data_IF_188525001958
#
_entry.id   IF_188525001958
#
_cell.length_a   1.000
_cell.length_b   1.000
_cell.length_c   1.000
_cell.angle_alpha   90.00
_cell.angle_beta   90.00
_cell.angle_gamma   90.00
#
_symmetry.space_group_name_H-M   'P 1'
#
loop_
_entity.id
_entity.type
_entity.pdbx_description
1 polymer ?
#
# COMPACT_ATOMS: atom_id res chain seq x y z
N UNK A 1 48.83 7.77 0.35
CA UNK A 1 48.90 8.54 1.54
C UNK A 1 48.05 9.40 1.94
N UNK A 2 47.79 8.83 3.35
CA UNK A 2 46.63 9.41 4.25
C UNK A 2 47.30 10.36 5.04
N UNK A 3 45.98 11.19 5.30
CA UNK A 3 46.28 12.48 6.00
C UNK A 3 45.13 12.92 6.88
N UNK A 4 45.17 12.30 7.88
CA UNK A 4 43.86 12.36 8.76
C UNK A 4 44.19 14.06 9.53
N UNK A 5 43.68 15.42 9.91
CA UNK A 5 43.72 15.63 10.86
C UNK A 5 42.42 15.99 11.67
N UNK A 6 41.43 15.23 12.40
CA UNK A 6 40.87 15.86 13.61
C UNK A 6 41.60 17.12 14.47
N UNK A 7 41.22 17.98 14.89
CA UNK A 7 41.49 18.77 16.32
C UNK A 7 39.62 19.17 16.47
N UNK A 8 39.77 18.71 18.10
CA UNK A 8 38.89 19.67 18.69
C UNK A 8 39.19 20.50 19.79
N UNK A 9 38.58 20.86 20.66
CA UNK A 9 38.25 21.96 21.69
C UNK A 9 37.32 23.45 21.41
N UNK A 10 36.32 24.15 21.53
CA UNK A 10 35.84 24.17 22.90
C UNK A 10 34.80 24.70 23.09
N UNK A 11 33.71 24.33 24.13
CA UNK A 11 33.63 24.49 25.54
C UNK A 11 32.51 24.61 25.78
N UNK A 12 32.27 23.61 27.26
CA UNK A 12 31.17 23.36 28.05
C UNK A 12 30.20 24.69 28.71
N UNK A 13 29.46 25.00 28.86
CA UNK A 13 28.69 25.87 30.18
C UNK A 13 28.19 25.16 31.07
N UNK A 14 27.85 25.58 32.22
CA UNK A 14 27.07 24.89 33.69
C UNK A 14 25.68 24.32 33.34
N UNK A 15 25.33 23.52 34.40
CA UNK A 15 24.10 23.36 34.77
C UNK A 15 23.54 24.45 36.07
N UNK A 16 23.42 25.33 36.23
CA UNK A 16 22.92 26.22 37.04
C UNK A 16 22.38 27.90 36.45
N UNK A 17 21.49 27.89 35.65
CA UNK A 17 20.92 29.05 36.02
C UNK A 17 19.16 28.68 35.73
N UNK A 18 18.29 29.72 36.62
CA UNK A 18 16.74 29.31 36.40
C UNK A 18 16.38 30.27 35.10
N UNK A 19 15.46 29.66 34.28
CA UNK A 19 14.52 30.98 33.45
C UNK A 19 14.53 31.97 33.47
N UNK A 20 14.97 33.26 32.69
CA UNK A 20 14.52 34.53 32.66
C UNK A 20 12.97 34.12 31.32
N UNK A 21 11.89 35.34 31.99
CA UNK A 21 10.51 35.42 31.12
C UNK A 21 11.29 36.82 29.89
N UNK A 22 10.93 35.91 28.75
CA UNK A 22 10.86 36.78 27.35
C UNK A 22 9.63 38.01 27.28
N UNK A 23 9.54 39.29 27.63
CA UNK A 23 8.52 40.24 27.54
C UNK A 23 8.33 39.91 25.92
N UNK A 24 6.91 39.93 25.23
CA UNK A 24 6.84 41.14 24.29
C UNK A 24 6.03 41.77 24.13
N UNK A 25 6.38 43.19 24.09
CA UNK A 25 5.69 44.83 23.76
C UNK A 25 4.70 44.32 22.64
N UNK A 26 3.36 45.32 22.67
CA UNK A 26 2.25 45.61 21.86
C UNK A 26 2.99 46.60 21.53
N UNK A 27 2.71 46.68 19.67
CA UNK A 27 2.06 48.25 19.16
C UNK A 27 0.86 48.96 19.13
N UNK A 28 0.26 50.16 18.61
CA UNK A 28 -1.26 50.28 18.99
C UNK A 28 -1.10 50.88 17.32
N UNK A 29 -2.47 50.58 16.58
CA UNK A 29 -3.33 51.48 15.73
C UNK A 29 -2.77 52.38 14.79
N UNK A 30 -2.93 52.41 13.52
CA UNK A 30 -3.21 53.85 12.27
C UNK A 30 -4.56 52.91 11.21
N UNK A 31 -5.26 53.99 11.47
CA UNK A 31 -7.07 54.32 10.62
C UNK A 31 -6.65 54.57 9.48
N UNK A 32 -7.43 53.87 8.19
CA UNK A 32 -8.21 54.50 7.43
C UNK A 32 -7.30 54.75 5.84
N UNK A 33 -8.07 54.63 4.89
CA UNK A 33 -9.41 54.09 4.22
C UNK A 33 -8.91 53.38 2.87
N UNK A 34 -10.34 52.47 2.49
CA UNK A 34 -10.65 52.19 1.35
C UNK A 34 -9.94 51.66 -0.06
N UNK A 35 -9.82 50.39 -0.44
CA UNK A 35 -9.55 49.84 -1.51
C UNK A 35 -10.52 48.46 -1.76
N UNK A 36 -11.54 49.09 -2.44
CA UNK A 36 -12.34 47.59 -2.81
C UNK A 36 -12.13 47.02 -4.31
N UNK A 37 -11.90 45.68 -4.04
CA UNK A 37 -11.71 44.80 -5.39
C UNK A 37 -10.60 43.74 -5.23
N UNK A 38 -10.87 42.43 -5.97
CA UNK A 38 -11.94 41.45 -5.92
C UNK A 38 -11.79 40.31 -5.28
N UNK A 39 -12.53 40.25 -4.33
CA UNK A 39 -13.15 39.01 -4.40
C UNK A 39 -12.47 37.72 -5.33
N UNK A 40 -11.34 36.67 -5.24
CA UNK A 40 -10.73 35.74 -5.67
C UNK A 40 -11.87 34.66 -5.31
N UNK A 41 -13.06 34.64 -6.53
CA UNK A 41 -14.52 33.71 -6.64
C UNK A 41 -13.52 33.09 -7.69
N UNK A 42 -13.00 31.80 -7.51
CA UNK A 42 -12.87 30.63 -8.39
C UNK A 42 -12.90 29.23 -7.27
N UNK A 43 -14.08 29.16 -6.67
CA UNK A 43 -14.22 27.83 -5.86
C UNK A 43 -15.45 27.60 -7.07
N UNK A 44 -15.46 27.07 -7.84
CA UNK A 44 -16.67 26.60 -9.11
C UNK A 44 -15.89 25.58 -9.79
N UNK A 45 -15.71 24.28 -9.47
CA UNK A 45 -15.14 23.45 -10.63
C UNK A 45 -15.59 22.31 -9.37
N UNK A 46 -16.66 22.35 -8.65
CA UNK A 46 -17.33 20.65 -7.86
C UNK A 46 -18.15 20.59 -8.35
N UNK A 47 -18.54 20.55 -9.98
CA UNK A 47 -19.87 19.64 -10.19
C UNK A 47 -19.56 19.35 -11.72
N UNK A 48 -18.53 18.88 -12.22
CA UNK A 48 -18.64 17.97 -13.63
C UNK A 48 -19.40 16.42 -13.03
N UNK A 49 -20.45 16.41 -13.72
CA UNK A 49 -20.96 14.80 -13.78
C UNK A 49 -19.76 13.99 -13.54
N UNK A 50 -18.95 13.87 -14.26
CA UNK A 50 -17.63 12.86 -14.50
C UNK A 50 -17.38 13.02 -13.12
N UNK A 51 -16.65 13.69 -12.11
CA UNK A 51 -16.25 13.65 -11.57
C UNK A 51 -16.86 13.60 -10.18
N UNK A 52 -18.08 13.73 -10.31
CA UNK A 52 -19.02 12.72 -9.38
C UNK A 52 -19.20 11.55 -9.34
N UNK A 53 -19.36 10.96 -10.78
CA UNK A 53 -19.44 9.75 -11.27
C UNK A 53 -18.19 8.99 -10.42
N UNK A 54 -17.09 9.51 -10.64
CA UNK A 54 -15.33 9.14 -10.43
C UNK A 54 -15.20 8.97 -9.12
N UNK A 55 -16.07 9.92 -8.40
CA UNK A 55 -16.15 10.02 -6.55
C UNK A 55 -17.06 8.95 -6.05
N UNK A 56 -18.27 8.50 -6.53
CA UNK A 56 -19.12 7.44 -6.36
C UNK A 56 -18.55 6.23 -6.47
N UNK A 57 -18.34 5.90 -7.70
CA UNK A 57 -17.33 4.90 -7.59
C UNK A 57 -15.99 3.99 -6.83
N UNK A 58 -15.20 5.28 -6.73
CA UNK A 58 -14.36 5.28 -5.71
C UNK A 58 -14.74 5.07 -3.82
N UNK A 59 -16.03 5.39 -3.94
CA UNK A 59 -16.09 5.16 -2.22
C UNK A 59 -17.82 3.97 -2.33
N UNK A 60 -17.58 3.69 -3.57
CA UNK A 60 -18.16 1.81 -3.68
C UNK A 60 -17.15 0.83 -2.80
N UNK A 61 -16.23 1.32 -4.24
CA UNK A 61 -14.65 0.43 -3.96
C UNK A 61 -13.96 0.37 -2.47
N UNK A 62 -13.81 1.61 -2.30
CA UNK A 62 -14.26 1.81 -0.47
C UNK A 62 -14.68 0.45 0.63
N UNK A 63 -15.89 0.73 0.38
CA UNK A 63 -16.48 -0.14 1.01
C UNK A 63 -16.43 -1.43 0.50
N UNK A 64 -16.16 -2.23 -0.72
CA UNK A 64 -16.08 -3.18 -0.63
C UNK A 64 -14.88 -3.63 -0.11
N UNK A 65 -13.63 -3.28 -0.34
CA UNK A 65 -12.39 -3.14 0.36
C UNK A 65 -12.78 -3.18 1.73
N UNK A 66 -13.68 -2.62 2.43
CA UNK A 66 -13.43 -2.77 4.15
C UNK A 66 -14.78 -4.03 4.48
N UNK A 67 -15.60 -4.63 3.41
CA UNK A 67 -16.37 -5.56 3.60
C UNK A 67 -15.41 -6.82 3.38
N UNK A 68 -14.47 -6.72 2.51
CA UNK A 68 -13.60 -7.59 2.12
C UNK A 68 -12.16 -8.29 3.55
N UNK A 69 -11.73 -6.79 3.61
CA UNK A 69 -10.99 -6.86 4.90
C UNK A 69 -11.65 -7.28 6.15
N UNK A 70 -13.28 -7.35 6.60
CA UNK A 70 -13.72 -7.43 7.76
C UNK A 70 -13.63 -8.83 7.46
N UNK A 71 -14.04 -9.67 6.34
CA UNK A 71 -13.67 -10.66 6.21
C UNK A 71 -12.76 -12.03 6.30
N UNK A 72 -11.62 -11.32 5.75
CA UNK A 72 -10.28 -11.90 5.89
C UNK A 72 -9.80 -11.86 7.16
N UNK A 73 -9.72 -10.53 7.83
CA UNK A 73 -9.48 -10.89 9.16
C UNK A 73 -10.35 -11.93 10.17
N UNK A 74 -11.55 -12.22 9.96
CA UNK A 74 -12.10 -13.24 10.53
C UNK A 74 -11.69 -14.85 10.30
N UNK A 75 -10.80 -15.10 9.38
CA UNK A 75 -9.94 -16.13 9.02
C UNK A 75 -8.45 -16.24 10.24
N UNK A 76 -8.70 -17.29 11.00
CA UNK A 76 -7.98 -17.42 11.79
C UNK A 76 -7.01 -18.88 11.40
N UNK A 77 -5.97 -18.95 11.28
CA UNK A 77 -4.67 -19.81 11.21
C UNK A 77 -4.22 -19.88 12.86
N UNK A 78 -3.64 -20.57 12.92
CA UNK A 78 -2.21 -20.70 14.22
C UNK A 78 -1.58 -20.10 13.47
N UNK A 79 -0.54 -19.05 14.45
CA UNK A 79 0.28 -18.51 14.61
C UNK A 79 1.50 -18.95 14.30
N UNK A 80 2.17 -18.52 13.09
CA UNK A 80 3.62 -18.87 12.47
C UNK A 80 3.66 -20.83 11.85
N UNK A 81 2.10 -21.17 11.99
CA UNK A 81 2.04 -22.37 10.74
C UNK A 81 3.03 -21.64 9.52
N UNK A 82 3.65 -22.98 9.05
CA UNK A 82 4.09 -22.74 7.34
C UNK A 82 2.89 -22.86 6.55
N UNK A 83 3.26 -21.92 5.15
CA UNK A 83 2.13 -22.14 4.17
C UNK A 83 2.48 -23.39 3.74
N UNK A 84 0.91 -24.08 3.34
CA UNK A 84 1.17 -25.61 2.94
C UNK A 84 1.53 -25.44 1.29
N UNK A 85 1.78 -26.50 0.70
CA UNK A 85 2.11 -26.63 -0.73
C UNK A 85 1.39 -25.84 -1.93
N UNK A 86 0.19 -26.10 -1.32
CA UNK A 86 -1.09 -25.44 -2.24
C UNK A 86 -1.08 -23.76 -2.13
N UNK A 87 -0.99 -23.26 -0.78
CA UNK A 87 -1.18 -21.59 -0.40
C UNK A 87 0.34 -21.18 -1.42
N UNK A 88 1.66 -22.06 -1.08
CA UNK A 88 2.51 -21.48 -1.76
C UNK A 88 2.31 -21.45 -2.98
N UNK A 89 2.33 -22.44 -3.84
CA UNK A 89 1.83 -22.27 -5.62
C UNK A 89 1.32 -21.01 -5.84
N UNK A 90 -0.05 -20.38 -4.98
CA UNK A 90 -0.91 -19.41 -5.26
C UNK A 90 0.09 -18.09 -5.18
N UNK A 91 1.02 -18.33 -3.79
CA UNK A 91 1.45 -17.10 -3.04
C UNK A 91 2.94 -17.03 -4.39
N UNK A 92 2.95 -17.77 -4.67
CA UNK A 92 4.55 -17.83 -6.02
C UNK A 92 3.93 -17.22 -7.16
N UNK A 93 2.84 -17.80 -7.76
CA UNK A 93 2.52 -17.35 -8.77
C UNK A 93 2.11 -15.51 -8.58
N UNK A 94 1.68 -15.22 -7.83
CA UNK A 94 1.03 -13.51 -7.83
C UNK A 94 2.97 -12.83 -7.45
N UNK A 95 3.98 -13.22 -6.62
CA UNK A 95 5.07 -13.01 -6.29
C UNK A 95 6.18 -12.91 -7.86
N UNK A 96 5.89 -14.01 -8.78
CA UNK A 96 6.76 -13.88 -9.77
C UNK A 96 6.40 -13.72 -10.70
N UNK A 97 5.25 -13.25 -11.37
CA UNK A 97 3.79 -13.26 -12.40
C UNK A 97 3.52 -11.95 -12.10
N UNK A 98 2.90 -11.51 -11.17
CA UNK A 98 2.12 -10.37 -10.72
C UNK A 98 2.64 -9.08 -10.72
N UNK A 99 3.10 -9.52 -9.32
CA UNK A 99 3.84 -8.44 -8.80
C UNK A 99 4.48 -8.58 -6.78
N UNK A 100 5.44 -8.47 -6.72
CA UNK A 100 6.67 -8.26 -5.39
C UNK A 100 5.61 -7.36 -4.36
N UNK A 101 5.06 -6.50 -4.86
CA UNK A 101 4.22 -5.30 -4.19
C UNK A 101 2.79 -5.37 -4.13
N UNK A 102 1.87 -6.49 -4.06
CA UNK A 102 0.63 -6.73 -3.80
C UNK A 102 0.15 -5.35 -2.98
N UNK A 103 -1.12 -4.38 -3.38
CA UNK A 103 -1.80 -3.65 -2.51
C UNK A 103 -2.37 -4.18 -1.51
N UNK A 104 -2.90 -3.34 -0.59
CA UNK A 104 -3.17 -4.01 0.54
C UNK A 104 -4.74 -4.90 0.23
N UNK A 105 -5.65 -4.05 -0.70
CA UNK A 105 -6.52 -4.75 -1.42
C UNK A 105 -6.41 -6.13 -2.23
N UNK A 106 -5.33 -6.09 -2.70
CA UNK A 106 -5.08 -7.63 -3.54
C UNK A 106 -4.44 -8.57 -2.32
N UNK A 107 -4.18 -8.41 -1.19
CA UNK A 107 -3.38 -9.24 -0.17
C UNK A 107 -4.62 -9.75 0.64
N UNK A 108 -5.66 -8.82 0.78
CA UNK A 108 -6.74 -9.28 1.66
C UNK A 108 -7.69 -10.51 0.25
N UNK A 109 -7.95 -10.16 -0.95
CA UNK A 109 -7.97 -10.94 -1.70
C UNK A 109 -7.46 -12.43 -1.69
N UNK A 110 -6.13 -12.21 -1.86
CA UNK A 110 -5.40 -13.56 -1.85
C UNK A 110 -5.84 -14.41 -0.42
N UNK A 111 -5.69 -13.64 0.97
CA UNK A 111 -6.04 -14.09 1.65
C UNK A 111 -7.10 -15.13 1.69
N UNK A 112 -8.65 -14.57 1.85
CA UNK A 112 -9.78 -14.93 1.03
C UNK A 112 -9.79 -16.25 0.31
N UNK A 113 -9.19 -16.07 -0.65
CA UNK A 113 -9.13 -17.10 -1.95
C UNK A 113 -8.21 -18.66 -1.43
N UNK A 114 -6.83 -18.39 -0.42
CA UNK A 114 -6.01 -19.41 -0.36
C UNK A 114 -6.15 -19.60 1.34
N UNK A 115 -7.58 -19.12 2.12
CA UNK A 115 -7.90 -19.40 3.02
C UNK A 115 -6.88 -19.24 4.03
N UNK A 116 -6.08 -18.01 4.32
CA UNK A 116 -5.27 -18.10 5.07
C UNK A 116 -5.12 -16.08 5.62
N UNK A 117 -4.87 -16.30 6.88
CA UNK A 117 -4.77 -15.25 7.72
C UNK A 117 -3.94 -13.79 6.81
N UNK A 118 -5.15 -12.66 6.87
CA UNK A 118 -4.19 -11.42 6.16
C UNK A 118 -2.61 -11.37 6.74
N UNK A 119 -2.65 -11.07 8.00
CA UNK A 119 -1.15 -11.29 8.36
C UNK A 119 -0.25 -11.56 8.20
N UNK A 120 -0.45 -13.46 8.10
CA UNK A 120 0.72 -14.07 7.15
C UNK A 120 1.03 -13.96 5.91
N UNK A 121 -0.32 -13.62 5.34
CA UNK A 121 0.28 -13.45 3.81
C UNK A 121 0.79 -12.27 3.13
N UNK A 122 0.64 -10.91 4.52
CA UNK A 122 1.22 -9.81 4.44
C UNK A 122 3.36 -10.10 5.18
N UNK A 123 2.97 -10.95 5.89
CA UNK A 123 4.28 -11.84 6.42
C UNK A 123 4.94 -12.24 5.21
N UNK A 124 4.68 -13.25 4.56
CA UNK A 124 4.74 -13.50 3.59
C UNK A 124 5.79 -12.97 2.67
N UNK A 125 5.27 -12.11 1.82
CA UNK A 125 5.65 -11.21 0.56
C UNK A 125 6.50 -10.42 1.61
N UNK A 126 6.63 -9.95 2.71
CA UNK A 126 7.57 -9.20 3.23
C UNK A 126 9.09 -10.40 3.31
N UNK A 127 9.26 -11.27 4.18
CA UNK A 127 9.72 -12.05 3.80
C UNK A 127 10.55 -12.81 2.62
N UNK A 128 9.87 -12.72 1.66
CA UNK A 128 9.60 -13.59 0.44
C UNK A 128 10.89 -12.15 -0.27
N UNK A 129 10.72 -10.57 -0.30
CA UNK A 129 11.43 -9.56 -0.57
C UNK A 129 12.74 -9.49 -0.02
N UNK A 130 12.92 -9.71 1.51
CA UNK A 130 14.09 -9.82 1.80
C UNK A 130 14.55 -10.95 1.61
N UNK A 131 14.45 -12.58 1.07
CA UNK A 131 15.39 -12.98 0.52
C UNK A 131 15.68 -12.88 -0.54
N UNK A 132 14.74 -12.36 -1.48
CA UNK A 132 14.70 -12.51 -2.86
C UNK A 132 14.55 -10.72 -2.98
N UNK A 133 15.78 -10.36 -3.62
CA UNK A 133 15.59 -8.19 -3.79
C UNK A 133 15.66 -8.49 -5.52
N UNK A 134 15.62 -9.29 -5.82
CA UNK A 134 15.54 -9.38 -7.38
C UNK A 134 14.07 -9.27 -8.69
N UNK A 135 14.37 -8.71 -9.21
CA UNK A 135 13.24 -8.53 -10.30
C UNK A 135 12.58 -7.11 -10.77
N UNK A 136 12.36 -7.38 -12.27
CA UNK A 136 12.40 -5.96 -12.58
C UNK A 136 10.92 -6.07 -12.40
N UNK A 137 10.13 -4.80 -11.69
CA UNK A 137 8.94 -4.30 -11.58
C UNK A 137 8.86 -2.88 -12.55
N UNK A 138 7.93 -2.16 -13.46
CA UNK A 138 7.04 -1.77 -14.11
C UNK A 138 6.12 -1.06 -12.82
N UNK A 139 5.96 0.55 -12.68
CA UNK A 139 5.03 1.76 -11.84
C UNK A 139 4.03 1.51 -13.10
N UNK A 140 2.68 1.24 -12.79
CA UNK A 140 1.64 1.38 -13.34
C UNK A 140 0.41 1.94 -12.24
N UNK A 141 -0.90 2.09 -12.53
CA UNK A 141 -2.38 2.60 -12.03
C UNK A 141 -3.00 1.37 -12.18
N UNK A 142 -3.99 0.66 -11.01
CA UNK A 142 -4.66 0.02 -11.71
C UNK A 142 -6.59 0.82 -11.75
N UNK A 143 -7.49 0.09 -12.26
CA UNK A 143 -8.72 0.97 -12.45
C UNK A 143 -9.36 1.73 -11.50
N UNK A 144 -8.92 1.35 -10.03
CA UNK A 144 -9.59 1.69 -9.41
C UNK A 144 -8.76 3.09 -8.77
N UNK A 145 -7.47 3.48 -9.61
CA UNK A 145 -6.63 4.52 -9.22
C UNK A 145 -5.23 3.58 -8.29
N UNK A 146 -5.25 2.63 -7.68
CA UNK A 146 -4.23 2.58 -6.90
C UNK A 146 -2.98 2.55 -8.05
N UNK A 147 -1.68 2.78 -7.32
CA UNK A 147 -0.28 2.79 -7.91
C UNK A 147 0.79 1.33 -7.29
N UNK A 148 0.54 0.43 -8.73
CA UNK A 148 1.19 -1.02 -8.46
C UNK A 148 2.22 -1.26 -9.12
N UNK A 149 2.99 -2.31 -8.67
CA UNK A 149 4.13 -2.39 -9.28
C UNK A 149 4.51 -3.64 -10.10
N UNK A 150 3.99 -3.97 -11.07
CA UNK A 150 4.06 -4.72 -11.58
C UNK A 150 4.87 -5.70 -12.59
N UNK A 151 5.27 -7.04 -12.26
CA UNK A 151 6.28 -7.87 -13.52
C UNK A 151 6.02 -7.35 -14.67
N UNK A 152 7.00 -7.74 -15.34
CA UNK A 152 7.08 -7.49 -16.94
C UNK A 152 5.29 -8.69 -17.49
N UNK A 153 5.34 -9.62 -16.95
CA UNK A 153 4.33 -10.63 -17.58
C UNK A 153 3.12 -10.22 -17.70
N UNK A 154 2.53 -9.73 -16.22
CA UNK A 154 1.52 -9.12 -15.61
C UNK A 154 1.04 -7.74 -16.80
N UNK A 155 1.97 -7.24 -17.72
CA UNK A 155 1.69 -5.99 -18.41
C UNK A 155 1.09 -6.32 -20.13
N UNK A 156 0.63 -7.63 -20.40
CA UNK A 156 0.75 -8.18 -20.98
C UNK A 156 -1.03 -8.51 -21.20
N UNK A 157 -1.16 -8.22 -20.02
CA UNK A 157 -2.97 -8.26 -19.64
C UNK A 157 -3.65 -7.60 -19.59
N UNK A 158 -4.76 -7.67 -19.90
CA UNK A 158 -5.62 -6.19 -19.51
C UNK A 158 -5.79 -5.41 -18.51
N UNK A 159 -6.11 -3.87 -18.73
CA UNK A 159 -6.01 -3.29 -17.41
C UNK A 159 -6.50 -3.75 -15.85
N UNK A 160 -5.20 -3.65 -15.00
CA UNK A 160 -5.51 -4.79 -13.75
C UNK A 160 -6.62 -4.04 -12.76
N UNK A 161 -7.76 -4.45 -11.97
CA UNK A 161 -8.24 -3.95 -10.96
C UNK A 161 -8.36 -5.32 -9.93
N UNK A 162 -8.87 -4.33 -8.79
CA UNK A 162 -9.45 -5.52 -7.63
C UNK A 162 -10.38 -6.88 -8.36
N UNK A 163 -11.52 -6.61 -9.33
CA UNK A 163 -11.81 -8.08 -9.74
C UNK A 163 -11.27 -8.98 -11.01
N UNK A 164 -10.40 -8.07 -11.41
CA UNK A 164 -9.97 -8.38 -12.66
C UNK A 164 -8.81 -9.66 -11.59
N UNK A 165 -8.28 -9.09 -10.80
CA UNK A 165 -6.84 -9.76 -9.76
C UNK A 165 -7.39 -10.94 -9.08
N UNK A 166 -8.73 -10.82 -8.64
CA UNK A 166 -9.62 -11.30 -7.64
C UNK A 166 -10.15 -13.14 -8.72
N UNK A 167 -10.52 -12.59 -9.59
CA UNK A 167 -10.63 -13.53 -11.06
C UNK A 167 -9.05 -14.83 -11.08
N UNK A 168 -8.35 -13.58 -11.52
CA UNK A 168 -7.28 -14.18 -12.17
C UNK A 168 -6.70 -15.41 -10.55
N UNK A 169 -6.36 -14.91 -9.54
CA UNK A 169 -5.90 -16.27 -8.04
C UNK A 169 -7.06 -17.10 -7.98
N UNK A 170 -8.11 -16.56 -8.15
CA UNK A 170 -9.27 -17.62 -7.93
C UNK A 170 -8.98 -19.09 -9.18
N UNK A 171 -9.20 -18.68 -10.40
CA UNK A 171 -8.84 -19.39 -11.24
C UNK A 171 -7.28 -20.12 -11.12
N UNK A 172 -6.38 -19.63 -10.54
CA UNK A 172 -5.07 -20.27 -10.44
C UNK A 172 -5.24 -20.91 -9.33
N UNK A 173 -5.74 -20.53 -8.06
CA UNK A 173 -6.10 -21.70 -6.76
C UNK A 173 -6.53 -22.78 -6.81
N UNK A 174 -7.70 -22.82 -8.64
CA UNK A 174 -8.86 -23.77 -8.56
C UNK A 174 -7.44 -24.87 -9.42
N UNK A 175 -6.67 -24.03 -10.53
CA UNK A 175 -5.94 -25.15 -11.40
C UNK A 175 -4.85 -25.80 -10.07
N UNK A 176 -4.50 -25.20 -9.36
CA UNK A 176 -3.58 -26.00 -8.30
C UNK A 176 -4.07 -27.32 -7.44
N UNK A 177 -5.10 -26.52 -7.40
CA UNK A 177 -6.00 -27.70 -6.42
C UNK A 177 -6.64 -28.83 -7.28
N UNK A 178 -6.98 -28.56 -8.88
CA UNK A 178 -7.10 -30.17 -9.25
C UNK A 178 -5.93 -30.59 -9.57
N UNK A 179 -4.45 -30.25 -10.12
CA UNK A 179 -3.19 -30.56 -10.49
C UNK A 179 -2.62 -31.34 -9.26
N UNK A 180 -2.89 -30.72 -7.67
CA UNK A 180 -2.55 -31.75 -6.50
C UNK A 180 -3.13 -32.87 -6.56
N UNK A 181 -4.72 -32.60 -6.55
CA UNK A 181 -5.42 -34.28 -7.01
C UNK A 181 -4.85 -34.94 -7.77
N UNK A 182 -4.48 -34.76 -9.00
CA UNK A 182 -4.11 -35.80 -10.17
C UNK A 182 -3.14 -36.34 -9.66
N UNK A 183 -1.67 -35.70 -8.93
CA UNK A 183 -1.01 -35.53 -8.87
C UNK A 183 -0.63 -36.93 -7.60
N UNK A 184 -1.80 -36.63 -6.27
CA UNK A 184 -1.67 -37.81 -5.52
C UNK A 184 -2.61 -39.33 -5.72
N UNK A 185 -3.27 -38.93 -6.71
CA UNK A 185 -4.25 -40.31 -7.64
C UNK A 185 -2.95 -41.29 -8.23
N UNK A 186 -2.08 -40.40 -8.46
CA UNK A 186 -0.83 -41.14 -9.60
C UNK A 186 0.32 -42.19 -8.42
N UNK A 187 0.00 -41.79 -6.97
CA UNK A 187 1.19 -42.27 -5.96
C UNK A 187 0.31 -44.00 -5.22
#
# INVERSE_FOLDING_TARGET
>A
PVNLVLDCTASSPDPDSPPQPLRHSTPSYHLSPAAVSPSRRRASKKHSPVAALQAKYKQQMQARRRLFMERAMRIKSLDNSPVNDHQLHVLRMVYDQITMYPPESWMVLIAIVIRRAFKQVKNWFSNERQKNKEGKNVRTETKEGDKVRLRPLALQSPQWSDDFFEEVVMIYDYKVLMDLRANDSSN
#
